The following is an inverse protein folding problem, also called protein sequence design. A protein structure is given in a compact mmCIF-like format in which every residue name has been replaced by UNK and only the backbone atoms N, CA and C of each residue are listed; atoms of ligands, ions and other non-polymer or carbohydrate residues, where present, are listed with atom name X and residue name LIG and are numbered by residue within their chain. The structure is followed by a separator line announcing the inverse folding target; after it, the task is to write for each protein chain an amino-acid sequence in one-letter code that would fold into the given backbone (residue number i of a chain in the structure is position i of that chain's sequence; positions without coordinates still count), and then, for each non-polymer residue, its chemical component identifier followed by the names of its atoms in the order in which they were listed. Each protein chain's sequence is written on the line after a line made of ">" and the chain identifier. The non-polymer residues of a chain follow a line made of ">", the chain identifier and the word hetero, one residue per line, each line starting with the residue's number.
data_IF_206420485926
#
_entry.id   IF_206420485926
#
_cell.length_a   1.000
_cell.length_b   1.000
_cell.length_c   1.000
_cell.angle_alpha   90.00
_cell.angle_beta   90.00
_cell.angle_gamma   90.00
#
_symmetry.space_group_name_H-M   'P 1'
#
loop_
_entity.id
_entity.type
_entity.pdbx_description
1 polymer ?
#
# COMPACT_ATOMS: atom_id res chain seq x y z
N UNK A 1 -0.70 27.02 12.58
CA UNK A 1 -1.78 25.92 12.30
C UNK A 1 -1.19 24.61 11.72
N UNK A 2 -0.55 23.54 12.81
CA UNK A 2 0.66 22.38 12.68
C UNK A 2 -0.66 21.63 11.52
N UNK A 3 -0.77 21.11 10.52
CA UNK A 3 -1.15 20.57 9.74
C UNK A 3 -1.59 19.34 10.50
N UNK A 4 -2.99 18.50 10.99
CA UNK A 4 -2.73 17.59 12.20
C UNK A 4 -2.11 16.38 10.96
N UNK A 5 -1.53 15.97 10.62
CA UNK A 5 -0.61 14.73 9.62
C UNK A 5 -1.17 13.53 10.29
N UNK A 6 -1.66 13.53 11.74
CA UNK A 6 -2.13 12.62 11.85
C UNK A 6 -3.01 11.43 11.28
N UNK A 7 -2.56 10.45 10.76
CA UNK A 7 -3.72 9.68 9.57
C UNK A 7 -3.46 9.58 8.55
N UNK A 8 -2.50 10.19 7.76
CA UNK A 8 -2.19 10.21 6.92
C UNK A 8 -0.45 9.40 6.56
N UNK A 9 -0.60 8.70 5.52
CA UNK A 9 0.38 7.79 5.22
C UNK A 9 0.28 6.97 4.04
N UNK A 10 1.49 6.92 3.41
CA UNK A 10 2.05 6.03 2.30
C UNK A 10 2.93 4.61 2.04
N UNK A 11 2.22 3.84 1.99
CA UNK A 11 2.31 2.34 1.90
C UNK A 11 3.45 2.19 0.57
N UNK A 12 4.56 2.28 0.24
CA UNK A 12 4.62 1.41 -0.92
C UNK A 12 5.12 0.16 -1.56
N UNK A 13 4.73 -0.17 -2.56
CA UNK A 13 4.42 -1.96 -2.51
C UNK A 13 5.56 -2.23 -3.87
N UNK A 14 6.78 -2.96 -3.27
CA UNK A 14 8.07 -3.54 -3.80
C UNK A 14 7.84 -4.85 -3.85
N UNK A 15 8.39 -5.92 -5.15
CA UNK A 15 8.38 -6.84 -5.32
C UNK A 15 9.71 -7.48 -4.32
N UNK A 16 10.22 -8.47 -4.33
CA UNK A 16 11.59 -8.97 -3.75
C UNK A 16 12.83 -8.75 -4.47
N UNK A 17 12.63 -8.05 -5.36
CA UNK A 17 13.95 -7.46 -6.20
C UNK A 17 14.09 -5.95 -5.87
N UNK A 18 13.01 -5.62 -5.37
CA UNK A 18 12.79 -3.95 -5.05
C UNK A 18 12.35 -3.46 -6.50
N UNK A 19 11.32 -3.74 -7.04
CA UNK A 19 10.75 -3.12 -8.43
C UNK A 19 9.15 -1.96 -7.85
N UNK A 20 9.07 -0.98 -8.08
CA UNK A 20 8.13 -0.62 -7.50
C UNK A 20 6.43 -1.75 -8.53
N UNK A 21 5.91 -2.05 -7.84
CA UNK A 21 4.28 -2.82 -7.80
C UNK A 21 3.01 -1.73 -7.46
N UNK A 22 3.26 -0.53 -7.11
CA UNK A 22 2.06 0.53 -6.45
C UNK A 22 2.44 0.62 -4.98
N UNK A 23 1.33 1.05 -4.69
CA UNK A 23 1.46 2.29 -3.23
C UNK A 23 0.09 1.85 -3.04
N UNK A 24 -0.04 2.27 -1.57
CA UNK A 24 -1.09 2.65 -0.68
C UNK A 24 -1.15 4.04 -0.04
N UNK A 25 -2.54 4.71 0.02
CA UNK A 25 -2.78 6.09 0.09
C UNK A 25 -3.58 6.48 0.88
N UNK A 26 -3.16 6.80 2.16
CA UNK A 26 -4.36 7.28 3.17
C UNK A 26 -4.12 8.47 3.21
N UNK A 27 -4.59 9.52 2.38
CA UNK A 27 -4.81 11.20 1.94
C UNK A 27 -5.55 11.36 3.80
N UNK A 28 -5.90 10.82 4.06
CA UNK A 28 -6.86 11.61 5.33
C UNK A 28 -7.26 10.91 6.60
N UNK A 29 -7.30 11.04 7.75
CA UNK A 29 -8.09 10.10 8.83
C UNK A 29 -8.98 9.49 8.66
N UNK A 30 -10.03 10.29 7.79
CA UNK A 30 -11.54 9.73 7.15
C UNK A 30 -11.92 9.46 6.03
N UNK A 31 -10.66 9.41 5.22
CA UNK A 31 -10.83 8.96 3.99
C UNK A 31 -10.14 7.27 3.51
N UNK A 32 -11.00 6.67 3.42
CA UNK A 32 -10.68 5.30 2.44
C UNK A 32 -9.51 5.75 2.20
N UNK A 33 -9.04 3.99 2.52
CA UNK A 33 -7.20 3.72 1.59
C UNK A 33 -7.62 3.73 0.51
N UNK A 34 -6.31 4.23 -0.58
CA UNK A 34 -6.67 4.19 -1.94
C UNK A 34 -5.32 3.07 -2.54
N UNK A 35 -5.42 2.08 -3.22
CA UNK A 35 -4.58 1.73 -4.11
C UNK A 35 -4.56 2.37 -5.34
N UNK A 36 -3.28 2.84 -5.47
CA UNK A 36 -2.56 3.33 -6.87
C UNK A 36 -1.61 2.07 -7.08
N UNK A 37 -1.83 1.71 -8.26
CA UNK A 37 -0.82 0.44 -9.27
C UNK A 37 0.13 1.11 -10.01
N UNK A 38 0.27 2.50 -9.47
CA UNK A 38 0.69 3.66 -10.64
C UNK A 38 0.29 3.78 -11.79
N UNK A 39 0.69 5.26 -12.44
CA UNK A 39 0.17 5.58 -13.33
C UNK A 39 0.25 5.02 -14.83
N UNK A 40 0.74 4.04 -14.84
CA UNK A 40 0.99 2.89 -16.10
C UNK A 40 0.13 1.79 -16.04
N UNK A 41 -0.37 1.96 -14.85
CA UNK A 41 -1.23 -0.08 -14.71
C UNK A 41 -2.56 0.16 -14.47
N UNK A 42 -3.34 1.36 -14.18
CA UNK A 42 -4.47 1.85 -14.04
C UNK A 42 -4.90 3.09 -13.48
N UNK A 43 -6.49 3.03 -13.20
CA UNK A 43 -6.49 4.42 -12.39
C UNK A 43 -6.40 3.75 -10.61
N UNK A 44 -6.83 5.06 -9.59
CA UNK A 44 -6.55 5.02 -8.12
C UNK A 44 -7.55 4.27 -8.19
N UNK A 45 -7.93 2.83 -7.52
CA UNK A 45 -8.63 2.32 -7.18
C UNK A 45 -8.96 2.15 -5.47
N UNK A 46 -10.16 1.25 -4.80
CA UNK A 46 -10.56 1.46 -3.55
C UNK A 46 -9.45 0.52 -3.09
N UNK A 47 -8.75 0.69 -1.62
CA UNK A 47 -8.18 -0.77 -1.44
C UNK A 47 -9.01 -1.49 -0.83
N UNK A 48 -8.91 -2.68 -0.80
CA UNK A 48 -10.54 -3.63 -0.43
C UNK A 48 -10.43 -3.63 0.74
N UNK A 49 -11.09 -4.13 1.94
CA UNK A 49 -10.96 -4.52 3.13
C UNK A 49 -10.55 -6.05 3.35
N UNK A 50 -9.37 -6.50 4.47
CA UNK A 50 -9.75 -7.81 4.36
C UNK A 50 -10.41 -8.96 4.56
N UNK A 51 -11.89 -8.27 5.09
CA UNK A 51 -12.90 -9.38 4.78
C UNK A 51 -13.12 -9.72 3.48
N UNK A 52 -12.98 -8.72 2.56
CA UNK A 52 -13.33 -8.17 1.08
C UNK A 52 -12.22 -9.18 0.29
N UNK A 53 -11.15 -8.86 0.58
CA UNK A 53 -10.17 -9.57 -0.08
C UNK A 53 -8.84 -9.50 0.70
N UNK A 54 -9.01 -11.02 1.41
CA UNK A 54 -7.94 -11.26 2.80
C UNK A 54 -6.71 -11.70 1.73
N UNK A 55 -6.45 -11.97 0.57
CA UNK A 55 -5.24 -12.16 -0.51
C UNK A 55 -5.15 -11.01 -1.01
N UNK A 56 -3.83 -9.32 -0.93
CA UNK A 56 -3.98 -8.91 -1.48
C UNK A 56 -2.57 -9.46 -2.97
N UNK A 57 -2.99 -9.24 -4.19
CA UNK A 57 -2.03 -9.43 -5.50
C UNK A 57 -2.15 -8.59 -6.66
N UNK A 58 -1.04 -8.64 -6.84
CA UNK A 58 -0.58 -7.44 -8.31
C UNK A 58 0.34 -7.87 -8.82
N UNK A 59 0.86 -8.16 -10.51
CA UNK A 59 1.61 -8.20 -10.80
C UNK A 59 2.76 -7.28 -11.02
N UNK A 60 3.94 -7.55 -10.62
CA UNK A 60 5.57 -7.19 -10.91
C UNK A 60 5.23 -6.57 -12.42
N UNK A 61 5.47 -5.82 -13.00
CA UNK A 61 5.77 -4.99 -14.34
C UNK A 61 7.15 -6.00 -15.07
N UNK A 62 8.40 -5.70 -13.98
CA UNK A 62 9.33 -5.94 -14.08
C UNK A 62 10.07 -7.30 -14.07
N UNK A 63 9.39 -8.18 -13.20
CA UNK A 63 9.38 -9.70 -13.58
C UNK A 63 8.47 -10.43 -13.83
N UNK A 64 7.53 -9.72 -14.71
CA UNK A 64 6.35 -10.03 -15.00
C UNK A 64 5.89 -11.42 -14.56
N UNK A 65 5.98 -11.31 -13.11
CA UNK A 65 5.55 -12.04 -12.19
C UNK A 65 4.64 -11.72 -11.22
N UNK A 66 3.70 -12.76 -10.57
CA UNK A 66 2.56 -12.15 -9.19
C UNK A 66 3.07 -12.19 -8.21
N UNK A 67 2.78 -10.99 -7.69
CA UNK A 67 3.38 -10.86 -6.06
C UNK A 67 2.17 -10.26 -5.35
N UNK A 68 2.17 -10.75 -4.16
CA UNK A 68 0.69 -10.59 -3.07
C UNK A 68 1.41 -11.12 -1.59
N UNK A 69 0.66 -10.20 -1.00
CA UNK A 69 0.44 -10.38 0.57
C UNK A 69 -0.54 -10.42 1.56
N UNK A 70 -1.04 -11.00 2.38
CA UNK A 70 -2.35 -10.81 2.83
C UNK A 70 -2.32 -9.32 3.61
N UNK A 71 -3.91 -9.27 3.11
CA UNK A 71 -4.19 -7.66 3.23
C UNK A 71 -4.02 -7.26 4.40
N UNK A 72 -4.34 -7.91 5.35
CA UNK A 72 -4.03 -7.96 7.38
C UNK A 72 -2.47 -7.50 7.41
N UNK A 73 -1.75 -7.95 6.45
CA UNK A 73 -0.21 -7.56 7.22
C UNK A 73 -0.08 -5.80 6.03
N UNK A 74 -0.46 -5.88 5.30
CA UNK A 74 -0.31 -4.52 4.43
C UNK A 74 -1.34 -3.07 5.17
N UNK A 75 -2.29 -3.42 5.84
CA UNK A 75 -2.99 -3.21 6.88
C UNK A 75 -2.81 -2.79 7.94
N UNK A 76 -1.74 -3.33 8.67
CA UNK A 76 -1.24 -3.22 10.14
C UNK A 76 0.08 -2.32 9.56
N UNK A 77 0.96 -2.81 8.29
CA UNK A 77 1.87 -2.00 8.06
C UNK A 77 1.66 -0.56 7.74
N UNK A 78 0.79 -0.16 7.07
CA UNK A 78 0.08 1.11 6.86
C UNK A 78 -0.55 2.02 8.14
N UNK A 79 -1.35 0.73 9.33
CA UNK A 79 -1.39 1.29 10.61
C UNK A 79 -0.31 1.97 11.22
N UNK A 80 0.87 1.29 11.44
CA UNK A 80 2.43 1.51 11.56
C UNK A 80 2.79 2.65 11.08
N UNK A 81 2.59 2.71 9.69
CA UNK A 81 3.17 4.31 9.34
C UNK A 81 2.41 5.47 9.29
N UNK A 82 1.18 5.45 9.93
CA UNK A 82 0.08 6.02 10.11
C UNK A 82 -0.18 6.79 11.89
N UNK A 83 0.43 5.66 12.35
CA UNK A 83 0.88 5.83 13.60
C UNK A 83 2.16 6.68 14.04
N UNK A 84 3.20 5.83 12.99
CA UNK A 84 4.63 7.02 13.32
C UNK A 84 4.47 8.41 12.89
N UNK A 85 4.18 9.45 13.73
CA UNK A 85 4.69 10.85 13.47
C UNK A 85 6.16 11.05 12.79
N UNK A 86 6.99 10.19 12.35
CA UNK A 86 8.12 10.81 11.84
C UNK A 86 7.66 9.78 10.41
N UNK A 87 7.70 8.80 10.10
CA UNK A 87 7.62 8.12 8.98
C UNK A 87 6.00 8.34 8.43
N UNK A 88 6.00 9.49 7.53
CA UNK A 88 4.44 9.58 6.52
C UNK A 88 5.04 8.65 5.76
N UNK A 89 6.11 7.30 5.27
CA UNK A 89 5.58 6.59 4.31
C UNK A 89 6.82 5.34 4.74
N UNK A 90 6.23 4.19 4.07
CA UNK A 90 7.55 2.97 4.43
C UNK A 90 7.17 2.20 3.24
N UNK A 91 7.94 1.00 3.01
CA UNK A 91 8.09 0.25 1.58
C UNK A 91 7.63 -1.23 2.46
N UNK A 92 6.48 -1.49 1.84
CA UNK A 92 6.48 -3.57 2.12
C UNK A 92 7.00 -3.87 0.68
N UNK A 93 7.89 -5.58 0.86
CA UNK A 93 8.08 -5.92 0.27
C UNK A 93 7.16 -6.87 -0.19
N UNK A 94 5.99 -7.19 -1.21
CA UNK A 94 5.50 -8.38 -1.79
C UNK A 94 6.07 -9.78 -2.00
N UNK A 95 6.03 -10.72 -1.10
CA UNK A 95 6.74 -12.11 -1.84
C UNK A 95 5.87 -12.42 -2.94
N UNK A 96 6.67 -13.51 -3.89
CA UNK A 96 6.20 -14.22 -4.94
C UNK A 96 4.80 -15.11 -4.33
N UNK A 97 4.17 -15.18 -5.91
CA UNK A 97 2.86 -15.78 -5.51
C UNK A 97 2.43 -17.13 -6.12
#
# INVERSE_FOLDING_TARGET
>A
MAGNQEGIGMLKLECPQHHPVGRILKDAPHQAVQFDPGAQVGPRRFWPDEDEQPNFTTRCRFCDQPVGEATATLQAQLAEVVADAAATAATAALPYV
#
